data_IF_521946513129
#
_entry.id   IF_521946513129
#
_cell.length_a   1.000
_cell.length_b   1.000
_cell.length_c   1.000
_cell.angle_alpha   90.00
_cell.angle_beta   90.00
_cell.angle_gamma   90.00
#
_symmetry.space_group_name_H-M   'P 1'
#
loop_
_entity.id
_entity.type
_entity.pdbx_description
1 polymer ?
#
# COMPACT_ATOMS: atom_id res chain seq x y z
N UNK A 1 -11.53 1.50 -2.65
CA UNK A 1 -10.32 1.98 -3.60
C UNK A 1 -10.69 1.35 -4.64
N UNK A 2 -10.50 1.96 -5.53
CA UNK A 2 -10.14 1.25 -6.92
C UNK A 2 -8.76 2.20 -7.91
N UNK A 3 -7.77 1.69 -7.82
CA UNK A 3 -6.73 1.82 -9.05
C UNK A 3 -7.01 1.61 -10.39
N UNK A 4 -6.64 2.52 -11.23
CA UNK A 4 -7.23 2.11 -12.67
C UNK A 4 -5.75 2.34 -13.10
N UNK A 5 -5.06 1.70 -13.79
CA UNK A 5 -3.90 1.15 -15.37
C UNK A 5 -4.79 1.93 -16.28
N UNK A 6 -4.69 3.08 -16.80
CA UNK A 6 -5.14 3.57 -18.04
C UNK A 6 -4.04 2.71 -19.16
N UNK A 7 -3.45 2.30 -18.91
CA UNK A 7 -2.42 2.36 -19.83
C UNK A 7 -2.90 0.76 -20.76
N UNK A 8 -3.00 0.06 -19.59
CA UNK A 8 -3.62 -1.98 -19.91
C UNK A 8 -5.25 -1.95 -19.87
N UNK A 9 -5.91 -1.16 -19.44
CA UNK A 9 -7.29 -0.52 -18.94
C UNK A 9 -7.54 -1.40 -17.56
N UNK A 10 -6.43 -1.79 -16.88
CA UNK A 10 -6.59 -2.95 -15.80
C UNK A 10 -6.79 -2.28 -14.48
N UNK A 11 -7.91 -2.89 -13.60
CA UNK A 11 -8.67 -2.41 -12.34
C UNK A 11 -8.62 -3.10 -11.72
N UNK A 12 -7.53 -2.25 -10.30
CA UNK A 12 -6.68 -2.47 -9.28
C UNK A 12 -7.87 -2.71 -7.97
N UNK A 13 -8.77 -3.55 -7.26
CA UNK A 13 -9.43 -2.96 -5.96
C UNK A 13 -8.56 -3.23 -4.76
N UNK A 14 -8.18 -2.12 -4.13
CA UNK A 14 -7.80 -2.09 -2.72
C UNK A 14 -8.70 -2.10 -1.46
N UNK A 15 -8.23 -3.73 -1.02
CA UNK A 15 -9.35 -3.74 0.06
C UNK A 15 -8.77 -2.04 1.23
N UNK A 16 -9.65 -2.39 2.05
CA UNK A 16 -9.61 -1.29 3.18
C UNK A 16 -8.32 -1.04 3.88
N UNK A 17 -7.76 -1.70 4.23
CA UNK A 17 -6.10 -1.51 4.49
C UNK A 17 -5.30 -1.18 3.59
N UNK A 18 -5.41 -1.45 2.45
CA UNK A 18 -4.46 -1.10 1.31
C UNK A 18 -4.91 0.01 0.69
N UNK A 19 -6.12 0.31 0.99
CA UNK A 19 -6.81 2.12 0.25
C UNK A 19 -5.82 2.71 1.68
N UNK A 20 -6.00 2.75 2.77
CA UNK A 20 -5.11 3.41 3.91
C UNK A 20 -4.04 3.81 3.32
N UNK A 21 -3.16 2.17 3.39
CA UNK A 21 -1.62 1.98 3.22
C UNK A 21 -1.38 3.32 1.97
N UNK A 22 -1.74 3.09 0.70
CA UNK A 22 -1.60 3.44 -0.02
C UNK A 22 -2.03 5.62 0.14
N UNK A 23 -3.10 5.78 0.76
CA UNK A 23 -3.18 7.13 0.98
C UNK A 23 -2.40 7.85 1.54
N UNK A 24 -2.08 6.83 2.86
CA UNK A 24 -0.57 7.39 3.66
C UNK A 24 0.73 7.56 2.61
N UNK A 25 0.94 6.37 1.68
CA UNK A 25 1.83 6.96 1.15
C UNK A 25 1.75 8.32 0.10
N UNK A 26 0.64 8.64 -0.46
CA UNK A 26 0.45 9.40 -1.30
C UNK A 26 0.69 10.91 -0.72
N UNK A 27 0.43 10.71 0.71
CA UNK A 27 0.16 11.84 1.71
C UNK A 27 2.08 12.07 2.59
N UNK A 28 2.76 11.40 1.64
CA UNK A 28 4.29 11.48 1.59
C UNK A 28 4.64 10.50 2.98
N UNK A 29 3.95 10.04 3.49
CA UNK A 29 4.35 9.01 5.02
C UNK A 29 5.66 8.07 4.93
N UNK A 30 6.17 7.82 5.15
CA UNK A 30 7.29 6.52 5.04
C UNK A 30 7.16 5.15 5.55
N UNK A 31 6.72 4.09 4.82
CA UNK A 31 6.31 2.79 4.75
C UNK A 31 6.04 2.19 6.37
N UNK A 32 7.75 2.65 7.09
CA UNK A 32 7.46 2.73 8.44
C UNK A 32 6.42 2.96 9.32
N UNK A 33 6.20 4.24 9.24
CA UNK A 33 5.28 4.50 9.69
C UNK A 33 3.91 4.51 9.78
N UNK A 34 3.43 3.82 8.47
CA UNK A 34 2.24 3.18 7.52
C UNK A 34 2.42 2.14 8.90
N UNK A 35 3.14 1.15 8.92
CA UNK A 35 2.93 -0.20 9.44
C UNK A 35 2.83 0.06 10.87
N UNK A 36 3.57 1.36 11.57
CA UNK A 36 3.12 1.79 12.85
C UNK A 36 1.72 2.26 13.35
N UNK A 37 1.25 3.09 11.71
CA UNK A 37 -0.63 3.19 11.92
C UNK A 37 -0.67 2.02 12.01
N UNK A 38 -1.33 0.99 11.17
CA UNK A 38 -1.49 -0.11 11.16
C UNK A 38 -1.76 -0.98 11.90
N UNK A 39 -0.82 -1.18 12.81
CA UNK A 39 -0.50 -2.08 14.01
C UNK A 39 -0.78 -1.42 15.37
N UNK A 40 -1.17 0.06 14.85
CA UNK A 40 -1.81 0.89 16.43
C UNK A 40 -3.86 0.44 16.31
N UNK A 41 -3.75 0.39 14.73
CA UNK A 41 -5.24 0.46 14.54
C UNK A 41 -6.05 -0.88 14.15
N UNK A 42 -5.26 -1.92 13.81
CA UNK A 42 -5.63 -3.06 13.75
C UNK A 42 -5.05 -4.28 14.85
N UNK A 43 -6.25 -5.30 15.21
CA UNK A 43 -4.81 -6.08 15.96
C UNK A 43 -3.78 -6.74 14.94
N UNK A 44 -3.23 -6.61 14.36
CA UNK A 44 -2.10 -7.07 13.63
C UNK A 44 -0.35 -6.58 14.36
N UNK A 45 0.52 -7.35 14.15
CA UNK A 45 1.86 -7.11 14.65
C UNK A 45 2.33 -6.48 14.04
N UNK A 46 3.65 -5.18 14.38
CA UNK A 46 3.85 -4.27 13.37
C UNK A 46 5.17 -5.16 12.24
N UNK A 47 5.62 -5.92 12.50
CA UNK A 47 6.07 -7.24 11.69
C UNK A 47 5.40 -7.41 10.58
N UNK A 48 4.32 -8.46 10.57
CA UNK A 48 3.31 -8.45 9.96
C UNK A 48 2.94 -7.57 8.85
N UNK A 49 2.38 -6.00 9.64
CA UNK A 49 1.87 -4.83 9.02
C UNK A 49 2.77 -4.43 8.00
N UNK A 50 3.98 -4.53 8.48
CA UNK A 50 5.29 -4.57 7.82
C UNK A 50 5.52 -5.32 6.54
N UNK A 51 5.15 -6.15 6.74
CA UNK A 51 5.26 -6.82 5.70
C UNK A 51 4.15 -7.37 4.59
N UNK A 52 2.93 -6.71 4.93
CA UNK A 52 1.84 -6.20 4.65
C UNK A 52 1.92 -5.19 3.43
N UNK A 53 2.37 -3.98 4.19
CA UNK A 53 2.80 -2.93 3.15
C UNK A 53 3.91 -2.87 2.38
N UNK A 54 4.91 -3.44 2.29
CA UNK A 54 5.95 -4.13 0.88
C UNK A 54 5.62 -5.38 0.36
N UNK A 55 4.73 -5.84 0.92
CA UNK A 55 3.97 -7.22 0.00
C UNK A 55 2.64 -6.17 -1.17
N UNK A 56 2.08 -5.53 -0.79
CA UNK A 56 1.24 -4.51 -1.36
C UNK A 56 2.25 -3.11 -2.41
N UNK A 57 3.61 -2.71 -1.76
CA UNK A 57 4.23 -2.51 -2.83
C UNK A 57 4.57 -2.46 -4.09
N UNK A 58 4.92 -3.57 -3.67
CA UNK A 58 5.49 -4.72 -4.42
C UNK A 58 4.58 -5.33 -5.67
N UNK A 59 3.44 -5.54 -4.77
CA UNK A 59 2.12 -5.75 -5.96
C UNK A 59 1.91 -4.57 -6.92
N UNK A 60 1.76 -3.58 -6.27
CA UNK A 60 1.55 -2.26 -7.35
C UNK A 60 2.66 -2.05 -8.04
N UNK A 61 3.98 -2.08 -7.73
CA UNK A 61 5.23 -1.87 -8.93
C UNK A 61 5.01 -2.77 -9.68
N UNK A 62 5.00 -4.01 -9.59
CA UNK A 62 4.98 -5.01 -10.42
C UNK A 62 3.60 -4.73 -11.45
N UNK A 63 2.86 -4.10 -11.58
CA UNK A 63 1.54 -3.74 -12.30
C UNK A 63 2.12 -2.83 -12.91
N UNK A 64 3.08 -1.91 -12.45
CA UNK A 64 3.33 -0.02 -12.98
C UNK A 64 2.57 0.25 -12.52
N UNK A 65 2.10 0.62 -11.74
CA UNK A 65 0.90 1.27 -10.59
C UNK A 65 1.45 2.70 -9.80
N UNK A 66 2.54 1.73 -9.28
CA UNK A 66 3.64 2.54 -8.41
C UNK A 66 4.81 2.85 -8.59
N UNK A 67 5.89 3.53 -8.40
CA UNK A 67 7.01 3.69 -8.97
C UNK A 67 7.88 3.92 -7.52
N UNK A 68 8.48 2.85 -6.62
CA UNK A 68 9.39 2.76 -5.65
C UNK A 68 10.70 3.34 -6.05
N UNK A 69 10.50 4.67 -5.41
CA UNK A 69 12.01 5.69 -5.35
C UNK A 69 12.87 4.69 -4.40
N UNK A 70 14.28 4.35 -4.71
CA UNK A 70 15.09 3.27 -4.02
C UNK A 70 15.64 4.57 -2.79
#
# INVERSE_FOLDING_TARGET
MVLLDERDGRYWQLNGTGAAVVQALLGGAAPSQVADRLAATRPVDRERAAADVAALLEGLTRAGLVVSTP
#
